data_IF_292747297321
#
_entry.id   IF_292747297321
#
_cell.length_a   1.000
_cell.length_b   1.000
_cell.length_c   1.000
_cell.angle_alpha   90.00
_cell.angle_beta   90.00
_cell.angle_gamma   90.00
#
_symmetry.space_group_name_H-M   'P 1'
#
loop_
_entity.id
_entity.type
_entity.pdbx_description
1 polymer ?
#
# COMPACT_ATOMS: atom_id res chain seq x y z
N UNK A 1 -37.96 30.31 51.81
CA UNK A 1 -37.10 29.15 51.09
C UNK A 1 -37.19 28.58 49.77
N UNK A 2 -36.37 28.83 49.07
CA UNK A 2 -36.32 29.47 47.78
C UNK A 2 -36.36 28.14 46.64
N UNK A 3 -37.25 28.29 45.32
CA UNK A 3 -37.17 27.40 44.43
C UNK A 3 -36.31 26.82 43.74
N UNK A 4 -36.88 25.60 42.92
CA UNK A 4 -36.14 24.87 41.77
C UNK A 4 -35.50 25.58 41.11
N UNK A 5 -34.59 25.07 40.77
CA UNK A 5 -33.56 25.61 39.21
C UNK A 5 -33.16 23.59 38.99
N UNK A 6 -34.65 23.15 38.38
CA UNK A 6 -34.25 22.12 36.84
C UNK A 6 -33.37 22.62 36.08
N UNK A 7 -31.94 22.85 35.88
CA UNK A 7 -31.65 23.09 34.46
C UNK A 7 -30.32 23.30 34.12
N UNK A 8 -29.32 22.32 34.54
CA UNK A 8 -27.95 21.62 33.93
C UNK A 8 -28.62 20.88 33.05
N UNK A 9 -27.98 20.71 31.85
CA UNK A 9 -27.84 19.30 30.92
C UNK A 9 -27.11 19.24 31.63
N UNK A 10 -26.46 17.84 32.11
CA UNK A 10 -25.15 17.26 32.32
C UNK A 10 -25.35 16.80 30.95
N UNK A 11 -24.63 16.81 29.96
CA UNK A 11 -24.49 15.96 28.66
C UNK A 11 -24.07 14.70 29.23
N UNK A 12 -24.86 13.76 29.70
CA UNK A 12 -23.80 12.49 29.49
C UNK A 12 -23.44 12.21 28.35
N UNK A 13 -22.17 12.13 28.26
CA UNK A 13 -21.17 11.28 27.20
C UNK A 13 -22.17 10.42 26.76
N UNK A 14 -22.58 10.56 25.33
CA UNK A 14 -23.52 9.48 24.86
C UNK A 14 -22.47 8.55 23.97
N UNK A 15 -22.45 7.57 24.67
CA UNK A 15 -21.19 6.17 23.98
C UNK A 15 -22.31 5.95 22.83
N UNK A 16 -22.69 6.53 22.25
CA UNK A 16 -23.78 6.12 21.20
C UNK A 16 -22.36 6.11 19.62
N UNK A 17 -21.52 6.57 19.40
CA UNK A 17 -20.31 6.66 18.55
C UNK A 17 -19.14 5.55 18.52
N UNK A 18 -19.34 4.37 19.33
CA UNK A 18 -18.76 3.67 20.18
C UNK A 18 -19.10 2.24 19.07
N UNK A 19 -19.85 2.09 17.56
CA UNK A 19 -20.14 0.77 17.08
C UNK A 19 -20.11 1.52 15.47
N UNK A 20 -18.72 1.93 14.97
CA UNK A 20 -18.13 1.93 13.82
C UNK A 20 -17.69 0.69 13.45
N UNK A 21 -17.62 -0.24 12.84
CA UNK A 21 -17.17 -1.82 12.46
C UNK A 21 -15.50 -1.82 12.01
N UNK A 22 -15.08 -0.59 11.68
CA UNK A 22 -13.38 -0.30 12.12
C UNK A 22 -13.04 -0.19 13.31
N UNK A 23 -12.72 -0.91 14.01
CA UNK A 23 -12.25 -1.16 15.33
C UNK A 23 -11.07 -0.59 15.58
N UNK A 24 -11.56 0.63 16.18
CA UNK A 24 -10.60 1.44 17.29
C UNK A 24 -11.07 2.32 18.12
N UNK A 25 -11.83 1.85 19.50
CA UNK A 25 -12.95 3.16 20.33
C UNK A 25 -11.10 3.66 20.22
N UNK A 26 -11.80 5.32 20.48
CA UNK A 26 -10.68 6.05 20.57
C UNK A 26 -9.68 6.18 21.86
N UNK A 27 -8.91 5.75 22.36
CA UNK A 27 -8.56 5.77 23.48
C UNK A 27 -9.07 6.89 24.72
N UNK A 28 -8.65 6.42 25.96
CA UNK A 28 -9.72 6.94 27.39
C UNK A 28 -9.44 8.41 27.08
N UNK A 29 -7.69 8.67 26.39
CA UNK A 29 -6.98 9.69 26.65
C UNK A 29 -7.44 10.90 25.63
N UNK A 30 -8.19 10.21 24.86
CA UNK A 30 -8.80 11.32 23.70
C UNK A 30 -10.28 11.75 24.70
N UNK A 31 -11.07 11.76 25.48
CA UNK A 31 -11.91 12.07 26.18
C UNK A 31 -11.63 13.03 26.96
N UNK A 32 -10.73 13.55 27.00
CA UNK A 32 -10.37 14.62 28.12
C UNK A 32 -10.72 15.92 27.80
N UNK A 33 -11.78 16.17 26.68
CA UNK A 33 -12.03 17.38 26.14
C UNK A 33 -13.34 18.10 27.34
N UNK A 34 -12.69 19.17 27.72
CA UNK A 34 -13.65 19.96 28.27
C UNK A 34 -14.01 19.90 29.97
N UNK A 35 -12.58 19.94 30.77
CA UNK A 35 -12.78 20.43 31.98
C UNK A 35 -13.02 21.88 32.42
N UNK A 36 -14.66 22.15 32.74
CA UNK A 36 -15.06 23.39 32.98
C UNK A 36 -14.19 24.29 34.27
N UNK A 37 -13.17 23.62 34.62
CA UNK A 37 -12.18 23.90 36.20
C UNK A 37 -11.06 25.05 34.76
N UNK A 38 -11.23 24.44 33.77
CA UNK A 38 -9.72 24.97 32.89
C UNK A 38 -10.18 26.70 31.79
N UNK A 39 -10.22 27.85 32.87
CA UNK A 39 -10.69 28.97 31.59
C UNK A 39 -9.74 29.77 30.79
N UNK A 40 -8.46 28.71 30.65
CA UNK A 40 -7.52 29.42 29.91
C UNK A 40 -7.62 28.22 28.63
N UNK A 41 -8.07 27.06 28.83
CA UNK A 41 -8.06 25.79 27.50
C UNK A 41 -6.93 25.26 27.53
N UNK A 42 -5.72 25.23 28.39
CA UNK A 42 -4.69 24.92 28.03
C UNK A 42 -4.36 23.19 28.13
N UNK A 43 -5.15 22.65 28.75
CA UNK A 43 -5.32 20.98 28.13
C UNK A 43 -6.17 20.74 26.92
N UNK A 44 -7.21 21.72 26.55
CA UNK A 44 -7.49 21.59 25.49
C UNK A 44 -6.39 21.90 23.94
N UNK A 45 -5.87 22.96 24.30
CA UNK A 45 -4.63 22.86 23.48
C UNK A 45 -3.19 22.04 23.49
N UNK A 46 -3.20 21.61 24.09
CA UNK A 46 -2.35 20.09 23.83
C UNK A 46 -2.73 19.04 23.96
N UNK A 47 -4.12 18.79 23.87
CA UNK A 47 -4.39 17.84 23.34
C UNK A 47 -4.31 18.05 21.92
N UNK A 48 -5.29 19.19 21.15
CA UNK A 48 -4.83 19.96 19.81
C UNK A 48 -3.74 19.62 19.27
N UNK A 49 -2.62 20.25 19.74
CA UNK A 49 -1.02 20.08 19.61
C UNK A 49 -0.74 18.44 19.33
N UNK A 50 -0.70 17.77 20.20
CA UNK A 50 -0.86 16.03 20.24
C UNK A 50 -1.67 15.49 18.96
N UNK A 51 -2.80 16.01 18.77
CA UNK A 51 -3.74 15.37 17.21
C UNK A 51 -2.52 15.53 16.23
N UNK A 52 -2.72 17.25 16.22
CA UNK A 52 -1.72 17.83 14.98
C UNK A 52 -0.62 16.92 14.94
N UNK A 53 0.09 16.33 15.97
CA UNK A 53 1.41 15.50 15.60
C UNK A 53 0.77 14.23 15.21
N UNK A 54 0.19 13.41 15.60
CA UNK A 54 -0.07 12.43 15.47
C UNK A 54 -1.29 12.42 13.93
N UNK A 55 -1.91 13.39 14.08
CA UNK A 55 -2.04 13.86 11.92
C UNK A 55 -1.05 13.64 11.00
N UNK A 56 0.00 14.44 11.67
CA UNK A 56 1.43 14.50 10.61
C UNK A 56 2.08 13.28 10.62
N UNK A 57 2.44 12.57 11.56
CA UNK A 57 2.74 10.78 11.52
C UNK A 57 1.76 10.00 10.56
N UNK A 58 0.51 10.40 10.61
CA UNK A 58 -0.57 9.39 9.96
C UNK A 58 -0.22 10.07 8.16
N UNK A 59 0.06 11.10 8.23
CA UNK A 59 0.05 11.92 6.95
C UNK A 59 1.16 11.41 6.13
N UNK A 60 2.32 11.45 7.28
CA UNK A 60 3.64 11.16 6.04
C UNK A 60 3.91 9.72 5.96
N UNK A 61 2.87 9.04 7.11
CA UNK A 61 2.65 7.36 7.01
C UNK A 61 2.27 6.95 5.93
N UNK A 62 0.83 7.49 5.15
CA UNK A 62 0.34 7.47 4.26
C UNK A 62 1.32 8.52 2.62
N UNK A 63 2.26 8.81 3.19
CA UNK A 63 2.90 9.49 1.96
C UNK A 63 3.68 8.35 1.57
N UNK A 64 4.56 7.76 2.66
CA UNK A 64 5.51 6.72 2.14
C UNK A 64 4.64 5.42 1.26
N UNK A 65 3.79 5.24 1.97
CA UNK A 65 3.05 3.51 1.63
C UNK A 65 2.56 4.15 0.21
N UNK A 66 2.34 5.37 -0.16
CA UNK A 66 1.74 5.67 -1.70
C UNK A 66 3.27 5.94 -2.61
N UNK A 67 4.89 6.36 -1.95
CA UNK A 67 5.65 6.03 -2.95
C UNK A 67 6.03 4.76 -2.77
N UNK A 68 5.85 3.68 -1.87
CA UNK A 68 6.03 2.17 -1.92
C UNK A 68 5.33 1.51 -2.90
N UNK A 69 4.15 1.97 -2.48
CA UNK A 69 3.40 1.10 -3.90
C UNK A 69 3.82 1.49 -5.14
N UNK A 70 3.91 3.09 -5.45
CA UNK A 70 4.41 2.74 -6.73
C UNK A 70 5.90 2.70 -7.05
N UNK A 71 6.59 2.38 -6.24
CA UNK A 71 7.83 1.41 -6.62
C UNK A 71 7.76 0.36 -6.83
N UNK A 72 7.00 -0.93 -6.21
CA UNK A 72 6.74 -2.23 -6.19
C UNK A 72 5.68 -2.37 -7.56
N UNK A 73 5.13 -1.10 -8.21
CA UNK A 73 4.29 -1.17 -9.49
C UNK A 73 5.13 -1.08 -10.61
N UNK A 74 5.94 -0.19 -10.25
CA UNK A 74 7.54 0.21 -11.24
C UNK A 74 7.77 -1.07 -11.40
N UNK A 75 8.79 -1.94 -10.70
CA UNK A 75 9.72 -3.36 -10.11
C UNK A 75 8.33 -4.41 -10.67
N UNK A 76 7.49 -4.08 -10.35
CA UNK A 76 6.50 -5.37 -11.09
C UNK A 76 6.77 -5.08 -12.66
N UNK A 77 6.65 -4.12 -13.34
CA UNK A 77 6.60 -4.12 -14.84
C UNK A 77 8.21 -4.28 -15.26
N UNK A 78 9.28 -3.60 -14.12
CA UNK A 78 10.24 -3.97 -14.90
C UNK A 78 11.17 -5.49 -15.20
N UNK A 79 10.29 -6.30 -14.32
CA UNK A 79 10.40 -7.96 -13.89
C UNK A 79 9.90 -8.66 -15.38
N UNK A 80 8.67 -7.60 -15.52
CA UNK A 80 7.63 -8.59 -16.83
C UNK A 80 8.64 -7.83 -17.98
N UNK A 81 9.28 -6.70 -17.71
CA UNK A 81 10.09 -6.48 -18.79
C UNK A 81 11.16 -7.13 -19.37
N UNK A 82 11.88 -7.57 -18.21
CA UNK A 82 13.10 -8.22 -18.08
C UNK A 82 13.14 -9.40 -18.78
N UNK A 83 11.71 -10.35 -17.85
CA UNK A 83 11.56 -11.75 -18.86
C UNK A 83 11.46 -11.69 -20.43
N UNK A 84 10.65 -10.59 -21.09
CA UNK A 84 10.29 -10.69 -22.37
C UNK A 84 11.91 -10.14 -23.34
N UNK A 85 12.45 -9.43 -22.69
CA UNK A 85 13.75 -8.84 -23.37
C UNK A 85 14.97 -10.21 -22.89
N UNK A 86 14.92 -11.33 -21.85
CA UNK A 86 15.92 -12.21 -21.96
C UNK A 86 14.84 -13.49 -22.60
N UNK A 87 13.86 -13.42 -22.69
CA UNK A 87 13.42 -14.24 -23.90
C UNK A 87 14.01 -13.80 -25.21
N UNK A 88 13.96 -12.54 -25.62
CA UNK A 88 14.30 -12.23 -26.95
C UNK A 88 15.79 -12.58 -27.09
N UNK A 89 16.72 -11.71 -25.98
CA UNK A 89 18.00 -12.30 -26.06
C UNK A 89 18.50 -13.97 -26.20
N UNK A 90 17.71 -15.01 -25.64
CA UNK A 90 17.94 -16.14 -26.14
C UNK A 90 17.43 -16.80 -27.36
N UNK A 91 16.34 -16.08 -27.94
CA UNK A 91 16.30 -16.22 -29.57
C UNK A 91 17.85 -15.86 -30.08
N UNK A 92 18.04 -14.39 -29.98
CA UNK A 92 19.13 -13.71 -30.50
C UNK A 92 20.61 -14.68 -30.22
N UNK A 93 20.61 -15.97 -29.44
CA UNK A 93 21.47 -16.47 -29.65
C UNK A 93 21.71 -17.54 -30.28
N UNK A 94 20.85 -18.08 -31.11
CA UNK A 94 20.96 -18.50 -32.22
C UNK A 94 21.55 -18.34 -33.42
N UNK A 95 21.84 -17.16 -33.63
CA UNK A 95 22.95 -17.38 -35.01
C UNK A 95 24.11 -16.66 -34.91
N UNK A 96 24.53 -16.94 -33.17
CA UNK A 96 25.72 -16.33 -33.10
C UNK A 96 26.98 -17.75 -33.08
N UNK A 97 26.61 -18.21 -33.84
CA UNK A 97 27.45 -19.80 -33.50
C UNK A 97 27.01 -20.16 -35.35
N UNK A 98 27.83 -20.28 -36.11
CA UNK A 98 27.55 -20.78 -37.93
C UNK A 98 28.33 -21.97 -37.63
N UNK A 99 29.03 -22.37 -37.32
CA UNK A 99 30.52 -23.68 -37.58
C UNK A 99 30.08 -24.43 -36.96
N UNK A 100 28.67 -25.08 -36.34
CA UNK A 100 28.90 -26.57 -35.73
C UNK A 100 28.58 -27.85 -35.99
N UNK A 101 28.12 -28.83 -35.69
CA UNK A 101 27.48 -30.22 -36.29
C UNK A 101 26.15 -29.61 -36.39
N UNK A 102 25.31 -31.12 -37.19
CA UNK A 102 23.91 -30.77 -37.05
C UNK A 102 23.15 -30.93 -35.96
N UNK A 103 23.56 -32.05 -35.11
CA UNK A 103 23.07 -32.22 -33.84
C UNK A 103 23.47 -31.40 -33.00
N UNK A 104 24.61 -30.82 -32.95
CA UNK A 104 25.07 -29.69 -32.08
C UNK A 104 24.31 -28.12 -32.64
N UNK A 105 24.25 -28.37 -33.23
CA UNK A 105 23.24 -27.15 -33.75
C UNK A 105 22.40 -26.86 -33.60
N UNK A 106 21.01 -28.22 -33.80
CA UNK A 106 19.85 -28.40 -33.65
C UNK A 106 19.66 -28.54 -32.05
N UNK A 107 20.21 -28.98 -30.76
CA UNK A 107 20.43 -28.92 -29.28
C UNK A 107 20.51 -27.73 -28.86
N UNK A 108 21.46 -26.95 -29.66
CA UNK A 108 21.23 -25.23 -28.94
C UNK A 108 20.50 -24.74 -29.50
N UNK A 109 19.58 -25.38 -30.53
CA UNK A 109 18.39 -24.62 -31.14
C UNK A 109 17.19 -24.85 -30.18
N UNK A 110 17.28 -26.08 -30.03
CA UNK A 110 16.20 -26.64 -28.95
C UNK A 110 16.41 -26.15 -27.86
N UNK A 111 17.48 -25.82 -27.35
CA UNK A 111 17.74 -25.26 -25.88
C UNK A 111 17.42 -23.48 -25.56
N UNK A 112 17.47 -23.33 -26.47
CA UNK A 112 17.61 -21.51 -26.36
C UNK A 112 16.09 -21.39 -26.81
N UNK A 113 14.82 -22.10 -27.26
CA UNK A 113 14.00 -22.19 -27.78
C UNK A 113 13.21 -22.13 -26.61
N UNK A 114 13.37 -23.63 -25.47
CA UNK A 114 13.03 -24.00 -24.64
C UNK A 114 12.93 -22.37 -23.44
N UNK A 115 14.54 -21.93 -23.26
CA UNK A 115 14.27 -20.97 -22.38
C UNK A 115 13.58 -20.04 -22.54
N UNK A 116 13.49 -19.29 -24.04
CA UNK A 116 12.90 -18.47 -24.40
C UNK A 116 11.47 -18.60 -24.04
N UNK A 117 10.38 -19.66 -24.46
CA UNK A 117 9.40 -20.27 -23.61
C UNK A 117 9.04 -20.15 -22.12
N UNK A 118 10.02 -20.33 -21.29
CA UNK A 118 10.10 -20.62 -20.06
C UNK A 118 10.23 -19.13 -19.21
N UNK A 119 10.94 -18.18 -19.78
CA UNK A 119 10.98 -16.78 -19.87
C UNK A 119 9.89 -15.95 -19.93
N UNK A 120 8.85 -15.96 -21.47
CA UNK A 120 7.67 -15.50 -21.77
C UNK A 120 6.67 -16.18 -20.79
N UNK A 121 6.54 -17.68 -20.15
CA UNK A 121 5.73 -17.85 -19.22
C UNK A 121 5.93 -17.36 -17.89
N UNK A 122 7.33 -17.43 -17.56
CA UNK A 122 7.06 -16.63 -16.27
C UNK A 122 6.86 -15.53 -15.94
N UNK A 123 6.60 -14.41 -17.69
CA UNK A 123 6.30 -13.36 -17.34
C UNK A 123 4.65 -13.18 -17.47
N UNK A 124 4.07 -14.09 -18.26
CA UNK A 124 2.35 -14.60 -18.14
C UNK A 124 1.86 -14.72 -16.59
N UNK A 125 2.53 -15.29 -16.20
CA UNK A 125 2.67 -16.39 -14.40
C UNK A 125 2.58 -15.10 -13.86
N UNK A 126 3.40 -14.31 -14.00
CA UNK A 126 3.83 -12.74 -12.50
C UNK A 126 2.92 -11.56 -13.20
N UNK A 127 2.28 -11.74 -14.70
CA UNK A 127 1.57 -10.62 -15.18
C UNK A 127 -0.24 -11.07 -14.62
N UNK A 128 -0.44 -12.56 -14.61
CA UNK A 128 -1.98 -13.10 -13.99
C UNK A 128 -1.72 -12.61 -12.82
N UNK A 129 -0.63 -13.09 -11.51
CA UNK A 129 -0.49 -12.75 -10.32
C UNK A 129 -0.32 -11.37 -9.98
N UNK A 130 -0.15 -10.58 -10.50
CA UNK A 130 0.34 -9.16 -9.94
C UNK A 130 -1.09 -8.38 -10.62
N UNK A 131 -1.84 -8.62 -11.31
CA UNK A 131 -3.21 -7.73 -11.94
C UNK A 131 -4.31 -7.51 -10.67
N UNK A 132 -4.32 -8.54 -9.67
CA UNK A 132 -4.79 -7.90 -8.32
C UNK A 132 -3.84 -6.94 -7.75
N UNK A 133 -3.15 -7.12 -7.67
CA UNK A 133 -2.18 -5.45 -7.28
C UNK A 133 -2.12 -3.96 -7.68
N UNK A 134 -1.84 -3.88 -9.28
CA UNK A 134 -2.11 -3.50 -10.14
C UNK A 134 -3.52 -2.72 -10.68
N UNK A 135 -4.34 -3.28 -10.43
CA UNK A 135 -5.76 -2.84 -9.72
C UNK A 135 -6.30 -2.17 -8.67
N UNK A 136 -5.38 -2.52 -7.31
CA UNK A 136 -5.43 -1.82 -6.22
C UNK A 136 -4.89 -0.88 -6.07
N UNK A 137 -3.44 -0.53 -6.38
CA UNK A 137 -2.64 0.42 -7.06
C UNK A 137 -3.28 1.87 -8.03
N UNK A 138 -3.65 1.42 -8.61
CA UNK A 138 -4.74 1.81 -9.15
C UNK A 138 -6.39 2.91 -9.10
N UNK A 139 -6.83 2.32 -7.91
CA UNK A 139 -8.04 2.73 -7.18
C UNK A 139 -7.12 3.50 -6.37
N UNK A 140 -5.85 3.74 -5.78
CA UNK A 140 -5.35 4.85 -4.55
C UNK A 140 -4.47 5.42 -5.15
N UNK A 141 -4.23 5.52 -6.72
CA UNK A 141 -3.66 6.50 -7.07
C UNK A 141 -4.45 7.69 -7.76
N UNK A 142 -5.21 7.39 -8.37
CA UNK A 142 -6.26 8.35 -8.99
C UNK A 142 -7.46 7.98 -8.14
#
# INVERSE_FOLDING_TARGET
MLSSIDNVPTVMVNQVLSHSDSQAALSWIWYMLGDPADPNGSATKEVEASLRVEWCKARACAQRAREELLLVEEEMHRALAFCRWRAKWWTEQLERRSNLSSPLSEGLQAYAKKQSSHELQRAEQWEERWRAVHDRVTAIVW
#
